data_IF_670877702103
#
_entry.id   IF_670877702103
#
_cell.length_a   1.000
_cell.length_b   1.000
_cell.length_c   1.000
_cell.angle_alpha   90.00
_cell.angle_beta   90.00
_cell.angle_gamma   90.00
#
_symmetry.space_group_name_H-M   'P 1'
#
loop_
_entity.id
_entity.type
_entity.pdbx_description
1 polymer ?
#
# COMPACT_ATOMS: atom_id res chain seq x y z
N UNK A 1 -1.16 0.45 11.72
CA UNK A 1 -1.13 0.06 10.28
C UNK A 1 0.02 0.20 9.63
N UNK A 2 0.90 -1.21 9.88
CA UNK A 2 1.82 -1.01 8.73
C UNK A 2 1.58 -1.16 6.96
N UNK A 3 2.17 0.02 5.96
CA UNK A 3 1.86 0.05 5.17
C UNK A 3 3.07 -0.46 4.04
N UNK A 4 2.86 -0.96 3.02
CA UNK A 4 3.83 -2.06 2.34
C UNK A 4 4.13 -0.74 0.81
N UNK A 5 5.13 -0.83 0.66
CA UNK A 5 5.96 0.13 -0.57
C UNK A 5 6.97 -0.60 -0.96
N UNK A 6 7.12 -0.15 -2.07
CA UNK A 6 8.36 -0.69 -3.46
C UNK A 6 9.10 0.58 -3.48
N UNK A 7 10.08 -0.23 -3.54
CA UNK A 7 11.66 0.63 -4.39
C UNK A 7 12.28 0.10 -5.53
N UNK A 8 12.76 0.98 -5.93
CA UNK A 8 13.25 0.44 -7.36
C UNK A 8 14.33 1.25 -7.78
N UNK A 9 15.12 0.28 -8.23
CA UNK A 9 16.70 0.87 -8.63
C UNK A 9 16.98 0.90 -9.85
N UNK A 10 16.85 2.47 -10.57
CA UNK A 10 16.62 2.83 -11.48
C UNK A 10 17.69 2.52 -12.18
N UNK A 11 19.01 1.91 -12.45
CA UNK A 11 19.47 1.03 -12.40
C UNK A 11 20.01 -0.25 -12.83
N UNK A 12 19.62 -0.99 -12.60
CA UNK A 12 19.16 -2.18 -12.59
C UNK A 12 17.88 -3.09 -12.65
N UNK A 13 17.34 -1.72 -12.41
CA UNK A 13 15.21 -2.10 -12.61
C UNK A 13 14.97 -3.25 -11.10
N UNK A 14 16.04 -3.56 -10.38
CA UNK A 14 15.70 -4.15 -9.13
C UNK A 14 14.84 -3.87 -8.08
N UNK A 15 13.76 -4.07 -7.61
CA UNK A 15 12.39 -3.76 -7.15
C UNK A 15 12.55 -4.82 -5.76
N UNK A 16 12.44 -3.75 -4.58
CA UNK A 16 11.91 -4.68 -3.45
C UNK A 16 10.78 -3.88 -2.78
N UNK A 17 10.19 -4.85 -1.56
CA UNK A 17 8.85 -4.31 -0.81
C UNK A 17 9.80 -4.30 0.71
N UNK A 18 9.19 -3.04 1.01
CA UNK A 18 9.39 -2.55 2.38
C UNK A 18 8.05 -2.86 3.28
N UNK A 19 7.91 -3.35 4.21
CA UNK A 19 6.68 -3.37 5.25
C UNK A 19 7.33 -2.23 6.45
N UNK A 20 6.52 -0.97 6.25
CA UNK A 20 7.02 -0.13 7.44
C UNK A 20 5.44 1.11 7.19
N UNK A 21 6.35 2.54 7.68
CA UNK A 21 5.34 3.43 7.40
C UNK A 21 6.48 4.31 6.96
N UNK A 22 5.68 4.66 5.69
CA UNK A 22 5.95 5.56 4.74
C UNK A 22 6.09 6.98 5.24
N UNK A 23 7.44 7.41 5.61
CA UNK A 23 7.70 9.14 6.32
C UNK A 23 8.65 9.23 5.40
N UNK A 24 8.69 10.44 5.14
CA UNK A 24 10.58 11.39 4.32
C UNK A 24 11.74 11.01 5.24
N UNK A 25 11.83 10.89 6.57
CA UNK A 25 13.00 10.01 6.68
C UNK A 25 13.43 8.57 6.74
N UNK A 26 12.44 7.80 6.54
CA UNK A 26 12.89 6.22 5.48
C UNK A 26 12.90 6.59 4.22
N UNK A 27 12.69 7.44 3.12
CA UNK A 27 12.72 7.19 2.09
C UNK A 27 14.10 7.84 2.00
N UNK A 28 14.91 8.58 2.80
CA UNK A 28 16.11 9.57 2.73
C UNK A 28 16.79 8.56 2.88
N UNK A 29 16.41 7.54 4.49
CA UNK A 29 17.64 6.42 4.37
C UNK A 29 17.41 5.46 3.30
N UNK A 30 16.72 5.25 2.77
CA UNK A 30 16.56 4.74 1.83
C UNK A 30 17.65 4.76 0.78
N UNK A 31 17.19 5.76 0.32
CA UNK A 31 18.30 7.00 -0.87
C UNK A 31 19.76 7.30 -0.60
N UNK A 32 19.89 6.98 0.78
CA UNK A 32 21.21 7.04 1.28
C UNK A 32 22.05 5.98 1.56
N UNK A 33 21.25 4.44 0.99
CA UNK A 33 21.89 3.44 0.85
C UNK A 33 22.43 2.82 -0.47
N UNK A 34 23.00 2.06 -1.14
CA UNK A 34 23.28 1.56 -2.49
C UNK A 34 22.25 0.55 -2.74
N UNK A 35 22.28 0.26 -3.88
CA UNK A 35 21.37 -0.85 -4.45
C UNK A 35 21.87 -2.02 -3.57
N UNK A 36 21.43 -3.12 -3.51
CA UNK A 36 21.84 -4.50 -2.76
C UNK A 36 22.27 -5.23 -4.07
N UNK A 37 21.68 -4.74 -5.39
CA UNK A 37 22.14 -5.48 -6.71
C UNK A 37 23.36 -5.45 -7.30
N UNK A 38 23.26 -4.06 -7.39
CA UNK A 38 24.44 -2.96 -8.16
C UNK A 38 25.20 -1.98 -7.90
N UNK A 39 24.85 -2.07 -6.10
CA UNK A 39 25.37 -0.68 -5.64
C UNK A 39 25.11 0.91 -6.08
N UNK A 40 24.34 1.01 -6.97
CA UNK A 40 24.12 2.31 -7.23
C UNK A 40 23.42 2.84 -6.01
N UNK A 41 23.55 4.23 -6.17
CA UNK A 41 22.65 5.34 -5.13
C UNK A 41 21.45 5.87 -5.87
N UNK A 42 21.01 5.24 -7.08
CA UNK A 42 20.21 5.88 -7.81
C UNK A 42 18.94 5.02 -7.69
N UNK A 43 18.14 5.26 -6.41
CA UNK A 43 16.96 4.26 -6.00
C UNK A 43 15.72 5.50 -6.18
N UNK A 44 14.70 4.13 -6.66
CA UNK A 44 13.30 5.66 -6.67
C UNK A 44 12.18 5.20 -5.82
N UNK A 45 12.18 5.56 -4.89
CA UNK A 45 11.36 5.29 -3.56
C UNK A 45 10.00 6.18 -3.69
N UNK A 46 8.70 5.88 -4.76
CA UNK A 46 7.48 6.38 -5.14
C UNK A 46 6.48 6.50 -3.70
N UNK A 47 6.29 7.44 -3.39
CA UNK A 47 5.31 7.72 -2.23
C UNK A 47 3.78 6.59 -2.17
N UNK A 48 4.22 5.36 -1.77
CA UNK A 48 2.75 4.18 -1.53
C UNK A 48 1.56 5.01 -1.71
N UNK A 49 1.10 4.74 -2.99
CA UNK A 49 -0.59 5.40 -3.43
C UNK A 49 -1.14 4.90 -1.96
N UNK A 50 -1.56 5.98 -1.69
CA UNK A 50 -2.45 5.96 -0.68
C UNK A 50 -3.64 5.11 -0.36
N UNK A 51 -3.76 3.72 -0.02
CA UNK A 51 -4.32 2.27 0.37
C UNK A 51 -5.65 3.14 0.03
N UNK A 52 -6.88 3.35 -1.13
CA UNK A 52 -7.83 3.73 -0.96
C UNK A 52 -8.28 2.53 -0.08
N UNK A 53 -9.22 2.44 1.17
CA UNK A 53 -9.84 1.88 1.56
C UNK A 53 -11.07 1.79 1.02
N UNK A 54 -11.27 0.55 0.25
CA UNK A 54 -12.64 0.43 -0.74
C UNK A 54 -13.36 0.22 0.38
N UNK A 55 -14.14 1.33 0.95
CA UNK A 55 -15.47 1.17 1.62
C UNK A 55 -16.09 0.24 1.11
N UNK A 56 -16.23 -0.93 1.32
CA UNK A 56 -17.21 -1.96 0.66
C UNK A 56 -18.82 -1.28 0.98
N UNK A 57 -19.38 -0.65 0.70
CA UNK A 57 -20.94 -0.19 0.70
C UNK A 57 -21.77 -1.14 0.36
N UNK A 58 -21.63 -1.83 1.05
CA UNK A 58 -22.59 -2.96 1.36
C UNK A 58 -24.14 -1.89 1.19
N UNK A 59 -25.07 -2.51 0.42
CA UNK A 59 -26.23 -1.83 0.61
C UNK A 59 -26.99 -2.47 1.62
N UNK A 60 -27.84 -1.66 2.47
CA UNK A 60 -28.47 -1.89 4.02
C UNK A 60 -29.75 -3.00 3.15
N UNK A 61 -29.61 -4.43 3.36
CA UNK A 61 -30.97 -5.14 2.87
C UNK A 61 -31.93 -4.35 4.10
N UNK A 62 -33.17 -4.05 4.17
CA UNK A 62 -33.67 -4.06 5.06
C UNK A 62 -34.99 -5.20 5.10
N UNK A 63 -34.83 -5.86 6.07
CA UNK A 63 -35.45 -6.77 6.50
C UNK A 63 -37.36 -6.93 6.29
N UNK A 64 -37.42 -7.47 5.06
CA UNK A 64 -38.78 -7.66 4.56
C UNK A 64 -39.42 -8.39 5.43
N UNK A 65 -40.23 -7.59 6.76
CA UNK A 65 -41.41 -7.83 7.39
C UNK A 65 -42.68 -8.40 6.51
N UNK A 66 -42.50 -9.96 6.54
CA UNK A 66 -43.69 -10.51 6.15
C UNK A 66 -44.73 -10.20 7.51
N UNK A 67 -45.62 -9.54 6.95
CA UNK A 67 -46.33 -9.78 7.89
C UNK A 67 -47.73 -10.23 7.30
N UNK A 68 -47.64 -11.80 6.81
CA UNK A 68 -48.55 -12.54 6.71
C UNK A 68 -49.28 -13.41 7.75
N UNK A 69 -50.11 -12.83 8.55
CA UNK A 69 -51.04 -13.00 9.85
C UNK A 69 -52.08 -13.88 8.76
N UNK A 70 -52.26 -15.24 9.70
CA UNK A 70 -53.59 -16.17 9.26
C UNK A 70 -54.33 -15.85 9.33
N UNK A 71 -55.01 -17.02 8.29
CA UNK A 71 -56.43 -17.36 8.31
C UNK A 71 -57.62 -16.92 9.21
#
# INVERSE_FOLDING_TARGET
MRTTWTVKCAKCQHAWTLVGIWSEYEREAIESRPCPKCQSYTLSSPEPAATARKTIRRPFQSPIVNCRAAA
#
